data_IF_488333941796
#
_entry.id   IF_488333941796
#
_cell.length_a   1.000
_cell.length_b   1.000
_cell.length_c   1.000
_cell.angle_alpha   90.00
_cell.angle_beta   90.00
_cell.angle_gamma   90.00
#
_symmetry.space_group_name_H-M   'P 1'
#
loop_
_entity.id
_entity.type
_entity.pdbx_description
1 polymer ?
#
# COMPACT_ATOMS: atom_id res chain seq x y z
N UNK A 1 16.02 0.24 -2.14
CA UNK A 1 14.71 -0.37 -1.39
C UNK A 1 13.42 0.08 -2.00
N UNK A 2 13.00 -0.55 -3.28
CA UNK A 2 11.67 0.08 -3.80
C UNK A 2 10.37 -0.28 -2.65
N UNK A 3 10.13 0.50 -2.34
CA UNK A 3 8.97 1.08 -1.64
C UNK A 3 7.52 0.75 -2.61
N UNK A 4 7.17 -0.02 -2.22
CA UNK A 4 5.91 -0.80 -2.88
C UNK A 4 4.50 0.94 -2.33
N UNK A 5 3.65 1.29 -3.59
CA UNK A 5 2.95 2.13 -2.94
C UNK A 5 1.41 1.14 -3.84
N UNK A 6 0.39 1.59 -2.76
CA UNK A 6 -1.02 0.88 -2.74
C UNK A 6 -2.15 1.96 -2.87
N UNK A 7 -3.11 2.35 -3.64
CA UNK A 7 -4.16 2.65 -3.01
C UNK A 7 -4.93 1.75 -2.25
N UNK A 8 -5.59 2.68 -1.24
CA UNK A 8 -6.69 2.32 -0.09
C UNK A 8 -7.44 3.34 0.24
N UNK A 9 -9.14 2.94 -0.55
CA UNK A 9 -9.78 3.64 0.01
C UNK A 9 -9.48 5.27 -0.42
N UNK A 10 -9.21 4.98 -1.77
CA UNK A 10 -8.83 6.25 -2.55
C UNK A 10 -7.37 7.08 -1.95
N UNK A 11 -6.81 6.77 -0.97
CA UNK A 11 -5.52 7.45 -0.33
C UNK A 11 -4.29 6.42 -1.11
N UNK A 12 -3.10 7.25 -0.89
CA UNK A 12 -2.36 6.23 -1.40
C UNK A 12 -1.43 6.11 0.49
N UNK A 13 -1.19 4.73 -0.03
CA UNK A 13 -0.26 3.71 1.36
C UNK A 13 0.60 2.81 0.74
N UNK A 14 2.07 3.14 1.66
CA UNK A 14 3.26 2.47 1.18
C UNK A 14 2.93 1.23 2.45
N UNK A 15 3.12 0.18 1.57
CA UNK A 15 3.81 -1.52 1.54
C UNK A 15 4.55 -1.72 3.03
N UNK A 16 4.27 -1.89 3.87
CA UNK A 16 5.25 -2.14 4.96
C UNK A 16 5.52 -3.55 5.03
N UNK A 17 4.64 -4.53 4.90
CA UNK A 17 5.33 -6.01 5.17
C UNK A 17 3.50 -6.59 4.62
N UNK A 18 4.00 -8.15 3.65
CA UNK A 18 2.87 -8.82 3.46
C UNK A 18 2.82 -10.07 4.14
N UNK A 19 1.77 -10.46 4.07
CA UNK A 19 1.48 -12.01 5.10
C UNK A 19 1.06 -12.63 4.32
N UNK A 20 1.62 -14.16 4.26
CA UNK A 20 1.46 -15.30 3.50
C UNK A 20 -0.18 -15.74 3.61
N UNK A 21 -0.75 -14.92 4.32
CA UNK A 21 -2.42 -15.25 4.76
C UNK A 21 -3.34 -14.32 3.53
N UNK A 22 -2.51 -13.47 2.84
CA UNK A 22 -2.96 -12.69 1.88
C UNK A 22 -3.09 -11.35 2.79
N UNK A 23 -2.88 -11.05 4.16
CA UNK A 23 -3.09 -9.64 4.62
C UNK A 23 -1.65 -8.88 4.18
N UNK A 24 -2.12 -7.50 4.50
CA UNK A 24 -0.82 -6.67 4.08
C UNK A 24 -1.15 -5.37 5.24
N UNK A 25 0.13 -5.13 5.50
CA UNK A 25 0.47 -4.14 6.77
C UNK A 25 0.82 -2.69 5.40
N UNK A 26 -0.37 -1.66 5.89
CA UNK A 26 -0.18 -0.25 4.88
C UNK A 26 0.31 0.52 6.00
N UNK A 27 0.77 1.67 5.27
CA UNK A 27 0.61 3.10 5.83
C UNK A 27 0.99 4.19 5.31
N UNK A 28 -0.44 4.83 5.66
CA UNK A 28 -0.50 6.51 4.93
C UNK A 28 1.18 6.70 4.76
N UNK A 29 1.71 7.48 3.54
CA UNK A 29 2.57 8.42 2.96
C UNK A 29 2.57 9.56 3.92
N UNK A 30 1.81 10.06 4.21
CA UNK A 30 1.65 11.24 5.43
C UNK A 30 1.42 11.78 6.51
N UNK A 31 2.01 9.87 7.33
CA UNK A 31 1.50 10.04 8.47
C UNK A 31 2.02 8.61 9.29
N UNK A 32 3.05 8.75 9.49
CA UNK A 32 3.90 7.78 10.62
C UNK A 32 2.76 6.75 11.53
N UNK A 33 1.53 6.73 12.18
CA UNK A 33 1.19 6.32 13.20
C UNK A 33 0.13 5.32 12.73
N UNK A 34 -0.65 5.95 10.68
CA UNK A 34 -1.93 5.33 10.75
C UNK A 34 -1.56 3.96 9.82
N UNK A 35 -1.03 3.37 10.35
CA UNK A 35 -0.86 1.73 9.82
C UNK A 35 -1.84 1.03 10.12
N UNK A 36 -2.55 0.41 8.17
CA UNK A 36 -3.52 -0.25 8.51
C UNK A 36 -3.32 -1.65 8.35
N UNK A 37 -3.91 -2.91 8.39
CA UNK A 37 -3.37 -4.26 7.93
C UNK A 37 -5.59 -3.88 7.15
N UNK A 38 -4.58 -4.44 5.67
CA UNK A 38 -5.94 -5.20 4.76
C UNK A 38 -5.92 -6.47 4.01
N UNK A 39 -6.93 -6.61 3.36
CA UNK A 39 -6.58 -7.56 2.64
C UNK A 39 -5.73 -7.49 1.25
N UNK A 40 -5.14 -7.85 0.17
CA UNK A 40 -4.86 -7.56 -1.24
C UNK A 40 -5.30 -7.40 -2.07
N UNK A 41 -6.81 -8.41 -1.73
CA UNK A 41 -8.02 -7.77 -2.92
C UNK A 41 -8.25 -6.52 -2.53
N UNK A 42 -8.52 -5.69 -1.22
CA UNK A 42 -8.56 -4.18 -0.86
C UNK A 42 -7.98 -2.96 -1.46
N UNK A 43 -6.81 -3.40 -1.94
CA UNK A 43 -6.10 -2.98 -2.16
C UNK A 43 -5.97 -3.12 -3.56
N UNK A 44 -5.16 -1.46 -4.28
CA UNK A 44 -4.98 -1.17 -5.71
C UNK A 44 -3.39 -0.74 -6.19
N UNK A 45 -2.32 -1.75 -6.68
CA UNK A 45 -1.49 -1.50 -7.60
C UNK A 45 -1.36 0.06 -7.85
N UNK A 46 -0.43 0.58 -7.80
CA UNK A 46 -0.41 2.19 -7.94
C UNK A 46 0.59 1.73 -9.37
N UNK A 47 0.72 1.28 -10.67
CA UNK A 47 1.91 1.43 -12.02
C UNK A 47 2.15 3.04 -11.94
N UNK A 48 3.08 3.33 -11.57
CA UNK A 48 3.84 4.31 -11.76
C UNK A 48 3.90 4.36 -13.73
N UNK A 49 2.73 4.74 -14.19
CA UNK A 49 2.90 4.82 -15.71
C UNK A 49 3.67 6.23 -16.16
N UNK A 50 4.56 5.88 -16.19
CA UNK A 50 5.58 7.12 -16.74
C UNK A 50 5.36 7.05 -17.87
N UNK A 51 4.57 8.10 -18.43
CA UNK A 51 4.15 8.75 -19.81
C UNK A 51 5.66 9.32 -20.20
N UNK A 52 6.51 8.85 -21.10
CA UNK A 52 7.39 9.66 -21.46
C UNK A 52 6.89 10.58 -22.94
#
# INVERSE_FOLDING_TARGET
MNKEIVRYDGKLFMVIYKYSSGYWEIREKDSKFNVQLVHESEVQAVEETVTF
#
